data_IF_578663279232
#
_entry.id   IF_578663279232
#
_cell.length_a   1.000
_cell.length_b   1.000
_cell.length_c   1.000
_cell.angle_alpha   90.00
_cell.angle_beta   90.00
_cell.angle_gamma   90.00
#
_symmetry.space_group_name_H-M   'P 1'
#
loop_
_entity.id
_entity.type
_entity.pdbx_description
1 polymer ?
#
# COMPACT_ATOMS: atom_id res chain seq x y z
N UNK A 1 -55.28 -5.10 13.17
CA UNK A 1 -54.56 -5.86 14.24
C UNK A 1 -53.40 -6.35 13.01
N UNK A 2 -51.95 -5.58 13.04
CA UNK A 2 -51.00 -6.04 11.57
C UNK A 2 -50.31 -5.64 13.21
N UNK A 3 -48.95 -6.82 13.39
CA UNK A 3 -47.86 -7.41 14.60
C UNK A 3 -47.15 -6.42 13.79
N UNK A 4 -46.45 -5.84 13.73
CA UNK A 4 -45.10 -5.19 13.19
C UNK A 4 -43.95 -5.42 13.99
N UNK A 5 -43.25 -6.12 13.99
CA UNK A 5 -42.24 -7.06 14.26
C UNK A 5 -41.16 -5.86 14.28
N UNK A 6 -41.19 -5.25 15.16
CA UNK A 6 -39.75 -4.00 15.11
C UNK A 6 -38.58 -5.21 15.39
N UNK A 7 -38.03 -5.27 14.40
CA UNK A 7 -36.95 -5.66 14.16
C UNK A 7 -35.49 -5.02 14.41
N UNK A 8 -35.15 -5.16 15.94
CA UNK A 8 -34.79 -4.03 16.54
C UNK A 8 -32.87 -4.95 15.76
N UNK A 9 -32.55 -3.77 14.81
CA UNK A 9 -31.11 -3.69 14.10
C UNK A 9 -29.95 -4.05 15.38
N UNK A 10 -29.93 -4.99 16.12
CA UNK A 10 -28.56 -5.20 16.43
C UNK A 10 -27.45 -4.78 15.22
N UNK A 11 -27.01 -3.44 15.28
CA UNK A 11 -25.86 -3.64 14.57
C UNK A 11 -24.55 -4.25 15.15
N UNK A 12 -24.86 -5.49 15.05
CA UNK A 12 -23.20 -6.50 15.14
C UNK A 12 -22.46 -5.60 14.16
N UNK A 13 -21.09 -5.14 15.07
CA UNK A 13 -20.16 -4.73 14.13
C UNK A 13 -19.85 -6.01 13.73
N UNK A 14 -19.40 -6.20 12.34
CA UNK A 14 -19.17 -7.09 11.68
C UNK A 14 -17.62 -7.06 11.77
N UNK A 15 -16.89 -7.89 12.35
CA UNK A 15 -16.10 -7.42 12.49
C UNK A 15 -15.26 -6.87 10.83
N UNK A 16 -14.51 -5.69 11.06
CA UNK A 16 -13.85 -6.01 9.58
C UNK A 16 -12.60 -6.48 9.00
N UNK A 17 -13.22 -7.40 8.37
CA UNK A 17 -12.39 -9.16 7.79
C UNK A 17 -11.06 -8.26 7.43
N UNK A 18 -10.13 -8.46 8.33
CA UNK A 18 -8.76 -7.85 8.17
C UNK A 18 -8.72 -9.33 7.19
N UNK A 19 -8.26 -8.90 6.21
CA UNK A 19 -7.70 -9.87 4.82
C UNK A 19 -6.76 -10.44 5.31
N UNK A 20 -6.08 -11.62 5.47
CA UNK A 20 -5.12 -12.24 6.06
C UNK A 20 -3.93 -12.41 4.70
N UNK A 21 -3.42 -11.66 4.47
CA UNK A 21 -2.31 -11.58 3.36
C UNK A 21 -0.79 -12.83 3.77
N UNK A 22 -0.25 -13.65 2.84
CA UNK A 22 0.97 -14.39 2.70
C UNK A 22 1.57 -14.05 2.06
N UNK A 23 3.35 -13.98 2.66
CA UNK A 23 3.75 -14.36 1.60
C UNK A 23 4.78 -15.40 1.84
N UNK A 24 5.15 -15.42 0.29
CA UNK A 24 6.18 -17.59 0.28
C UNK A 24 7.62 -16.69 -0.07
N UNK A 25 8.61 -17.06 -0.04
CA UNK A 25 9.85 -16.51 -0.14
C UNK A 25 10.66 -17.84 -0.18
N UNK A 26 11.18 -18.11 -1.73
CA UNK A 26 11.35 -19.51 -1.90
C UNK A 26 13.02 -19.96 -1.87
N UNK A 27 13.62 -18.75 -1.60
CA UNK A 27 15.86 -19.24 -1.59
C UNK A 27 15.88 -18.80 -0.66
N UNK A 28 17.26 -19.34 -0.39
CA UNK A 28 17.92 -18.53 0.48
C UNK A 28 18.49 -16.82 0.95
N UNK A 29 18.68 -16.07 0.84
CA UNK A 29 19.47 -14.68 0.68
C UNK A 29 18.48 -14.14 -0.03
N UNK A 30 17.15 -14.30 -0.48
CA UNK A 30 15.90 -13.51 -0.47
C UNK A 30 15.51 -12.45 0.17
N UNK A 31 15.20 -11.49 -0.25
CA UNK A 31 14.55 -10.23 0.69
C UNK A 31 13.16 -11.13 0.78
N UNK A 32 12.59 -11.70 2.14
CA UNK A 32 10.86 -11.32 2.55
C UNK A 32 10.35 -10.13 2.71
N UNK A 33 9.62 -9.58 2.16
CA UNK A 33 9.10 -8.41 2.26
C UNK A 33 7.23 -8.28 2.76
N UNK A 34 6.95 -7.98 3.79
CA UNK A 34 5.60 -7.65 4.04
C UNK A 34 5.50 -6.40 3.79
N UNK A 35 4.54 -6.00 3.77
CA UNK A 35 3.56 -4.64 3.57
C UNK A 35 2.10 -4.35 3.77
N UNK A 36 1.71 -3.53 4.07
CA UNK A 36 0.31 -2.74 4.42
C UNK A 36 0.47 -1.20 3.43
N UNK A 37 -0.44 -1.37 2.78
CA UNK A 37 -0.59 -0.12 2.32
C UNK A 37 -1.59 0.87 3.44
N UNK A 38 -2.48 0.09 3.69
CA UNK A 38 -3.03 1.22 5.06
C UNK A 38 -2.72 0.21 6.68
N UNK A 39 -3.03 0.83 7.67
CA UNK A 39 -2.35 0.41 8.91
C UNK A 39 -0.81 -0.31 8.71
N UNK A 40 -0.78 -1.13 9.71
CA UNK A 40 0.38 -2.09 10.50
C UNK A 40 0.28 -3.58 10.22
N UNK A 41 1.48 -3.99 9.71
CA UNK A 41 1.90 -5.34 9.72
C UNK A 41 1.63 -5.86 11.28
N UNK A 42 0.64 -6.99 11.17
CA UNK A 42 0.27 -8.02 12.73
C UNK A 42 0.71 -9.41 11.98
N UNK A 43 1.81 -9.99 12.46
CA UNK A 43 2.10 -11.30 12.08
C UNK A 43 1.09 -12.13 13.00
N UNK A 44 0.52 -13.25 11.91
CA UNK A 44 -0.27 -14.24 12.97
C UNK A 44 0.40 -15.77 12.63
N UNK A 45 1.13 -16.15 11.66
CA UNK A 45 1.95 -17.00 11.32
C UNK A 45 3.34 -17.09 10.73
N UNK A 46 4.39 -17.75 11.16
CA UNK A 46 5.31 -17.79 10.26
C UNK A 46 6.24 -19.13 10.19
N UNK A 47 6.74 -19.47 9.04
CA UNK A 47 7.08 -20.66 9.38
C UNK A 47 8.42 -20.93 8.36
N UNK A 48 9.64 -21.23 8.87
CA UNK A 48 10.92 -20.91 8.23
C UNK A 48 11.30 -22.82 7.91
N UNK A 49 11.18 -23.38 6.95
CA UNK A 49 11.45 -24.78 6.25
C UNK A 49 10.72 -25.63 4.86
N UNK A 50 9.83 -26.46 5.33
CA UNK A 50 9.07 -27.01 3.96
C UNK A 50 7.89 -27.29 4.75
N UNK A 51 6.61 -27.07 4.58
CA UNK A 51 5.07 -27.53 4.96
C UNK A 51 4.95 -28.59 3.58
N UNK A 52 5.49 -27.96 2.65
CA UNK A 52 5.09 -29.15 1.22
C UNK A 52 5.94 -29.08 0.06
N UNK A 53 5.45 -30.37 -0.40
CA UNK A 53 6.26 -30.55 -1.57
C UNK A 53 5.97 -29.84 -3.18
N UNK A 54 4.43 -28.89 -3.59
CA UNK A 54 4.77 -28.20 -4.32
C UNK A 54 5.05 -26.80 -4.14
N UNK A 55 5.15 -26.22 -3.35
CA UNK A 55 5.01 -25.10 -2.44
C UNK A 55 7.32 -24.54 -2.94
N UNK A 56 7.57 -23.56 -4.14
CA UNK A 56 8.89 -23.50 -4.43
C UNK A 56 9.66 -24.58 -5.15
N UNK A 57 8.75 -25.19 -6.14
CA UNK A 57 9.46 -26.68 -6.40
C UNK A 57 9.84 -26.36 -7.85
N UNK A 58 11.11 -26.91 -7.81
CA UNK A 58 11.61 -26.65 -9.67
C UNK A 58 12.34 -28.00 -9.68
N UNK A 59 11.22 -29.06 -8.97
CA UNK A 59 11.36 -30.63 -8.94
C UNK A 59 11.48 -31.48 -7.66
N UNK A 60 10.92 -32.47 -7.69
CA UNK A 60 10.66 -33.67 -6.59
C UNK A 60 11.65 -33.35 -5.48
N UNK A 61 11.17 -32.82 -4.45
CA UNK A 61 12.03 -32.78 -3.05
C UNK A 61 11.40 -34.07 -1.77
N UNK A 62 11.90 -34.83 -1.11
CA UNK A 62 11.08 -36.03 -0.48
C UNK A 62 11.00 -35.94 0.98
N UNK A 63 11.18 -34.49 1.59
CA UNK A 63 10.98 -34.10 3.12
C UNK A 63 10.25 -33.18 3.15
N UNK A 64 8.94 -33.43 3.32
CA UNK A 64 8.41 -32.57 3.50
C UNK A 64 8.11 -32.63 5.33
N UNK A 65 7.12 -31.38 6.02
CA UNK A 65 6.78 -31.21 7.08
C UNK A 65 8.06 -31.28 8.08
N UNK A 66 9.01 -29.70 7.69
CA UNK A 66 10.25 -29.50 8.50
C UNK A 66 10.00 -28.06 9.03
N UNK A 67 9.82 -27.61 9.78
CA UNK A 67 9.74 -26.19 10.43
C UNK A 67 10.96 -25.92 11.62
N UNK A 68 11.40 -24.54 11.69
CA UNK A 68 12.59 -24.12 12.46
C UNK A 68 11.35 -23.27 14.02
N UNK A 69 11.55 -23.95 14.45
CA UNK A 69 11.39 -23.25 15.62
C UNK A 69 11.80 -22.13 16.37
N UNK A 70 10.90 -21.10 16.59
CA UNK A 70 10.79 -19.93 16.99
C UNK A 70 11.24 -18.60 16.09
N UNK A 71 10.43 -19.44 14.54
CA UNK A 71 10.32 -18.44 13.52
C UNK A 71 9.40 -17.35 13.96
N UNK A 72 8.32 -17.40 13.78
CA UNK A 72 6.97 -16.73 14.03
C UNK A 72 7.40 -15.25 15.59
N UNK A 73 8.33 -15.60 16.42
CA UNK A 73 8.43 -14.77 17.41
C UNK A 73 9.80 -14.02 17.04
N UNK A 74 10.39 -14.48 16.32
CA UNK A 74 11.71 -13.38 15.20
C UNK A 74 10.99 -12.47 14.43
N UNK A 75 10.28 -13.14 13.60
CA UNK A 75 9.20 -12.64 12.45
C UNK A 75 8.77 -11.27 13.07
N UNK A 76 7.36 -11.47 14.14
CA UNK A 76 6.89 -10.59 15.26
C UNK A 76 7.77 -9.31 15.74
N UNK A 77 8.79 -9.94 16.49
CA UNK A 77 9.85 -8.76 17.20
C UNK A 77 9.88 -7.70 15.91
N UNK A 78 10.39 -8.38 14.87
CA UNK A 78 10.87 -7.44 13.54
C UNK A 78 9.76 -6.83 12.79
N UNK A 79 8.93 -7.41 12.67
CA UNK A 79 8.01 -7.06 11.54
C UNK A 79 6.55 -6.04 12.05
N UNK A 80 6.26 -6.48 13.63
CA UNK A 80 4.92 -6.03 14.16
C UNK A 80 5.10 -4.72 14.14
N UNK A 81 3.79 -4.00 13.99
CA UNK A 81 3.76 -2.24 13.73
C UNK A 81 4.16 -1.92 12.82
N UNK A 82 5.05 -2.51 11.76
CA UNK A 82 6.06 -1.60 10.60
C UNK A 82 4.90 -1.38 9.47
N UNK A 83 4.95 -0.34 8.68
CA UNK A 83 4.13 -0.34 7.26
C UNK A 83 4.57 -1.29 6.19
N UNK A 84 6.14 -1.57 6.36
CA UNK A 84 6.98 -2.39 5.43
C UNK A 84 8.14 -2.75 6.19
N UNK A 85 7.90 -4.19 5.99
CA UNK A 85 8.98 -5.22 6.60
C UNK A 85 9.87 -6.00 6.05
N UNK A 86 11.08 -6.13 5.64
CA UNK A 86 12.06 -6.52 4.89
C UNK A 86 13.40 -7.19 5.97
N UNK A 87 12.88 -8.64 4.88
CA UNK A 87 13.94 -9.66 6.45
C UNK A 87 15.14 -10.25 5.20
N UNK A 88 16.27 -10.26 5.57
CA UNK A 88 16.57 -11.50 4.90
C UNK A 88 16.58 -12.93 5.32
N UNK A 89 16.15 -13.88 4.63
CA UNK A 89 16.42 -15.41 5.13
C UNK A 89 17.21 -16.31 5.88
N UNK A 90 18.42 -15.24 5.91
CA UNK A 90 19.67 -15.68 6.67
C UNK A 90 19.53 -14.92 7.93
N UNK A 91 18.08 -14.77 8.85
CA UNK A 91 18.18 -14.09 10.51
C UNK A 91 18.22 -15.34 11.04
N UNK A 92 17.95 -16.35 10.56
CA UNK A 92 17.52 -17.17 11.53
C UNK A 92 18.98 -18.34 11.93
N UNK A 93 19.85 -17.35 12.90
CA UNK A 93 21.19 -17.53 13.60
C UNK A 93 20.51 -18.76 14.72
N UNK A 94 19.49 -19.72 14.30
CA UNK A 94 18.88 -20.31 15.32
C UNK A 94 19.14 -22.27 14.89
N UNK A 95 19.52 -22.84 15.86
CA UNK A 95 19.84 -24.46 15.69
C UNK A 95 19.30 -24.93 14.73
N UNK A 96 19.87 -24.95 13.77
CA UNK A 96 19.19 -25.37 12.14
C UNK A 96 19.06 -26.73 12.12
N UNK A 97 17.26 -27.83 13.15
CA UNK A 97 16.91 -28.90 13.14
C UNK A 97 16.32 -29.82 11.60
N UNK A 98 16.53 -28.74 10.45
CA UNK A 98 16.31 -28.99 9.34
C UNK A 98 17.22 -29.02 8.71
N UNK A 99 17.59 -30.13 7.95
CA UNK A 99 18.71 -30.55 6.50
C UNK A 99 17.81 -30.87 5.28
N UNK A 100 16.58 -29.72 5.29
CA UNK A 100 16.39 -29.58 3.89
C UNK A 100 17.06 -29.00 3.09
N UNK A 101 17.79 -28.90 1.85
CA UNK A 101 18.29 -27.98 1.49
C UNK A 101 17.62 -27.17 0.52
N UNK A 102 16.09 -27.44 0.79
CA UNK A 102 14.96 -26.42 -0.07
C UNK A 102 14.26 -25.46 0.72
N UNK A 103 14.13 -24.75 1.45
CA UNK A 103 13.82 -24.11 2.61
C UNK A 103 13.12 -22.82 2.13
N UNK A 104 11.69 -22.56 2.30
CA UNK A 104 10.89 -21.39 2.05
C UNK A 104 10.83 -20.65 3.88
N UNK A 105 10.67 -19.35 3.85
CA UNK A 105 10.12 -18.41 4.55
C UNK A 105 8.32 -17.79 4.17
N UNK A 106 7.72 -18.81 5.03
CA UNK A 106 5.67 -18.39 4.72
C UNK A 106 5.48 -17.47 5.30
N UNK A 107 4.84 -16.62 5.27
CA UNK A 107 4.45 -15.77 6.53
C UNK A 107 2.85 -15.48 6.36
N UNK A 108 1.86 -15.16 6.92
CA UNK A 108 1.02 -15.29 7.48
C UNK A 108 0.64 -14.21 8.00
N UNK A 109 0.04 -12.27 7.69
CA UNK A 109 -0.13 -11.63 8.48
C UNK A 109 -1.31 -10.89 7.85
N UNK A 110 -1.79 -9.87 9.10
CA UNK A 110 -2.57 -9.15 9.05
C UNK A 110 -2.25 -6.98 8.69
N UNK A 111 -2.89 -7.04 8.34
CA UNK A 111 -2.86 -5.53 8.38
C UNK A 111 -3.80 -4.25 9.08
N UNK A 112 -3.62 -4.05 10.56
CA UNK A 112 -3.94 -3.84 11.54
C UNK A 112 -4.76 -2.42 10.94
N UNK A 113 -5.75 -1.09 10.98
CA UNK A 113 -5.70 0.01 10.96
C UNK A 113 -5.22 0.83 12.17
N UNK A 114 -4.33 1.33 12.08
CA UNK A 114 -2.80 2.31 13.12
C UNK A 114 -2.48 3.44 12.38
N UNK A 115 -2.22 4.51 12.67
CA UNK A 115 -1.72 5.35 12.63
C UNK A 115 -0.31 5.41 12.98
N UNK A 116 0.09 5.70 12.03
CA UNK A 116 1.97 5.40 11.83
C UNK A 116 2.75 6.84 11.38
N UNK A 117 3.52 6.82 12.47
CA UNK A 117 3.69 8.49 13.12
C UNK A 117 5.89 8.22 13.04
N UNK A 118 6.26 8.80 12.47
CA UNK A 118 7.86 8.94 12.22
C UNK A 118 7.99 9.65 13.02
N UNK A 119 9.40 10.40 14.25
CA UNK A 119 9.82 11.60 14.60
C UNK A 119 11.29 11.01 14.71
N UNK A 120 12.30 12.34 13.96
CA UNK A 120 13.80 12.25 14.02
C UNK A 120 14.51 12.65 15.36
N UNK A 121 15.24 11.96 15.49
CA UNK A 121 16.35 12.08 16.77
C UNK A 121 16.26 13.56 16.98
N UNK A 122 16.27 13.66 18.62
CA UNK A 122 16.06 15.30 18.81
C UNK A 122 14.69 15.93 18.88
N UNK A 123 13.83 15.24 17.66
CA UNK A 123 12.37 16.12 17.80
C UNK A 123 11.47 15.64 18.88
N UNK A 124 10.13 15.92 19.26
CA UNK A 124 9.11 15.47 20.01
C UNK A 124 8.43 14.69 19.08
N UNK A 125 7.15 13.85 19.83
CA UNK A 125 6.79 12.81 18.91
C UNK A 125 5.39 13.35 19.58
N UNK A 126 4.36 14.16 18.88
CA UNK A 126 2.86 14.34 19.36
C UNK A 126 2.22 12.71 18.90
N UNK A 127 1.07 12.37 19.89
CA UNK A 127 0.45 11.12 19.94
C UNK A 127 -1.09 11.69 20.03
N UNK A 128 -1.54 12.06 19.12
CA UNK A 128 -2.94 12.62 19.62
C UNK A 128 -4.40 11.34 19.35
N UNK A 129 -5.37 11.66 19.73
CA UNK A 129 -6.53 10.86 19.56
C UNK A 129 -7.73 12.06 19.82
N UNK A 130 -8.71 11.39 19.03
CA UNK A 130 -9.99 12.43 19.40
C UNK A 130 -10.88 12.41 20.52
N UNK A 131 -11.51 13.56 20.79
CA UNK A 131 -12.55 13.25 22.10
C UNK A 131 -12.96 12.26 22.67
N UNK A 132 -12.83 11.39 23.50
CA UNK A 132 -13.59 10.19 24.29
C UNK A 132 -12.38 8.90 23.55
N UNK A 133 -11.40 9.30 23.09
CA UNK A 133 -10.51 7.83 22.54
C UNK A 133 -9.71 7.84 23.48
N UNK A 134 -8.66 6.36 23.67
CA UNK A 134 -7.37 6.74 24.19
C UNK A 134 -6.28 6.21 23.12
N UNK A 135 -5.15 6.60 23.48
CA UNK A 135 -4.00 5.86 22.37
C UNK A 135 -3.74 4.04 22.64
N UNK A 136 -3.79 3.34 22.12
CA UNK A 136 -3.51 2.13 21.88
C UNK A 136 -2.09 1.70 21.45
N UNK A 137 -0.82 1.89 21.82
CA UNK A 137 0.14 1.89 20.77
C UNK A 137 0.73 0.10 20.56
N UNK A 138 0.62 -0.04 19.52
CA UNK A 138 0.70 -1.62 19.08
C UNK A 138 2.57 -1.33 18.61
N UNK A 139 3.63 -0.73 18.28
CA UNK A 139 4.54 -1.04 18.35
C UNK A 139 5.53 0.49 18.36
N UNK A 140 6.49 0.39 18.43
CA UNK A 140 7.31 1.47 18.36
C UNK A 140 9.33 0.69 19.08
N UNK A 141 10.09 1.69 17.52
CA UNK A 141 11.06 1.14 17.28
C UNK A 141 11.73 2.64 16.77
N UNK A 142 13.09 2.55 17.86
CA UNK A 142 14.18 3.68 17.47
C UNK A 142 15.66 3.49 16.79
N UNK A 143 15.49 4.03 16.19
CA UNK A 143 17.13 3.20 14.98
C UNK A 143 16.92 4.13 13.53
N UNK A 144 17.05 3.07 12.76
CA UNK A 144 17.13 3.39 11.35
C UNK A 144 17.37 2.24 10.26
N UNK A 145 16.16 2.39 9.90
CA UNK A 145 16.06 1.47 9.00
C UNK A 145 16.35 1.41 7.36
N UNK A 146 16.29 3.14 7.00
CA UNK A 146 16.87 3.46 5.62
C UNK A 146 17.24 5.07 5.40
N UNK A 147 17.87 5.60 4.20
CA UNK A 147 18.65 6.16 3.97
C UNK A 147 17.69 7.64 4.03
N UNK A 148 16.49 7.63 3.51
CA UNK A 148 15.92 8.62 3.26
C UNK A 148 15.12 9.54 4.64
N UNK A 149 14.47 8.70 5.34
CA UNK A 149 14.10 9.45 6.11
C UNK A 149 14.71 10.09 7.50
N UNK A 150 14.71 11.53 7.99
CA UNK A 150 14.92 11.76 8.41
C UNK A 150 16.67 12.27 7.77
N UNK A 151 16.89 12.57 6.82
CA UNK A 151 18.25 12.15 6.27
C UNK A 151 18.56 13.95 5.12
N UNK A 152 17.55 15.04 5.69
CA UNK A 152 17.22 16.28 4.81
C UNK A 152 19.17 16.79 5.73
N UNK A 153 20.29 17.56 5.04
CA UNK A 153 21.20 17.57 5.35
C UNK A 153 22.43 16.94 6.00
N UNK A 154 22.32 15.40 6.36
CA UNK A 154 22.75 14.25 7.69
C UNK A 154 23.86 14.12 6.60
N UNK A 155 25.26 14.07 7.22
CA UNK A 155 26.09 13.89 6.54
C UNK A 155 26.05 11.44 6.29
N UNK A 156 26.45 11.53 4.64
CA UNK A 156 26.57 10.03 4.51
C UNK A 156 26.49 9.17 5.77
N UNK A 157 27.79 9.35 6.38
CA UNK A 157 27.99 8.33 7.28
C UNK A 157 27.26 8.62 8.65
N UNK A 158 26.19 9.30 8.62
CA UNK A 158 25.06 9.16 9.68
C UNK A 158 23.86 8.19 9.03
N UNK A 159 23.58 8.15 8.37
CA UNK A 159 22.56 7.77 7.66
C UNK A 159 22.99 6.27 6.79
N UNK A 160 23.96 5.84 6.41
CA UNK A 160 24.46 4.50 6.16
C UNK A 160 24.01 3.50 6.38
N UNK A 161 23.86 3.43 8.16
CA UNK A 161 23.80 2.02 8.98
C UNK A 161 22.13 2.23 8.84
N UNK A 162 21.58 1.73 8.04
CA UNK A 162 19.98 0.90 8.21
C UNK A 162 19.60 -0.15 8.91
N UNK A 163 20.77 -0.84 9.35
CA UNK A 163 20.56 -2.29 10.32
C UNK A 163 20.57 -1.41 11.74
N UNK A 164 19.78 -0.30 12.31
CA UNK A 164 20.13 0.09 13.72
C UNK A 164 18.26 0.16 13.82
N UNK A 165 17.96 -0.86 14.69
CA UNK A 165 16.71 -1.39 14.90
C UNK A 165 16.85 -1.49 16.88
N UNK A 166 15.38 -0.76 17.43
CA UNK A 166 15.63 -1.00 19.08
C UNK A 166 14.27 -0.91 19.34
N UNK A 167 13.81 -2.15 18.87
CA UNK A 167 11.90 -2.33 19.71
C UNK A 167 11.93 -1.92 21.11
N UNK A 168 10.49 -0.81 21.67
CA UNK A 168 10.58 -0.65 22.45
C UNK A 168 9.33 -0.75 23.13
N UNK A 169 9.14 -0.79 24.62
CA UNK A 169 8.09 -0.64 24.86
C UNK A 169 7.51 0.59 25.69
N UNK A 170 8.78 1.55 26.13
CA UNK A 170 8.52 2.90 26.59
C UNK A 170 7.36 3.92 26.42
N UNK A 171 7.26 3.70 24.87
CA UNK A 171 6.16 4.75 24.31
C UNK A 171 4.77 4.37 24.51
N UNK A 172 4.43 3.01 24.71
CA UNK A 172 3.37 2.42 25.03
C UNK A 172 3.36 2.42 27.01
N UNK A 173 3.79 2.22 27.43
CA UNK A 173 4.50 2.44 29.00
C UNK A 173 3.93 3.93 29.05
N UNK A 174 4.37 4.73 28.48
CA UNK A 174 4.07 6.44 28.77
C UNK A 174 2.25 7.17 28.02
N UNK A 175 2.25 6.40 26.91
CA UNK A 175 1.17 6.73 26.17
C UNK A 175 -0.35 6.34 26.25
N UNK A 176 -0.19 5.05 26.35
CA UNK A 176 -1.38 4.13 26.32
C UNK A 176 -2.54 4.55 27.36
N UNK A 177 -3.67 4.60 27.31
CA UNK A 177 -4.77 4.87 28.23
C UNK A 177 -4.67 6.44 28.17
N UNK A 178 -3.75 7.46 27.49
CA UNK A 178 -4.01 8.34 27.36
C UNK A 178 -5.24 8.98 26.23
N UNK A 179 -5.45 10.78 26.33
CA UNK A 179 -6.25 11.15 24.82
C UNK A 179 -4.66 11.51 24.28
N UNK A 180 -3.71 12.16 24.74
CA UNK A 180 -2.54 12.85 24.68
C UNK A 180 -1.33 12.39 25.19
N UNK A 181 -0.11 12.60 24.27
CA UNK A 181 1.34 12.30 25.19
C UNK A 181 2.54 12.49 24.03
N UNK A 182 2.90 12.77 24.80
CA UNK A 182 4.47 14.10 24.13
C UNK A 182 5.63 13.18 24.44
N UNK A 183 6.83 12.39 23.62
CA UNK A 183 7.77 11.82 24.38
C UNK A 183 8.80 12.06 22.87
N UNK A 184 9.94 12.42 23.81
CA UNK A 184 11.10 13.03 22.69
C UNK A 184 12.06 11.68 22.66
N UNK A 185 12.19 11.50 21.23
CA UNK A 185 12.89 10.81 20.60
C UNK A 185 14.62 10.77 20.74
N UNK A 186 15.05 10.63 21.59
CA UNK A 186 16.12 10.60 22.13
C UNK A 186 17.05 9.41 23.06
N UNK A 187 18.51 9.61 22.74
CA UNK A 187 19.17 8.41 23.72
C UNK A 187 18.76 8.28 25.19
N UNK A 188 18.59 8.94 25.66
CA UNK A 188 18.45 9.21 27.09
C UNK A 188 17.18 8.39 27.27
N UNK A 189 15.85 8.20 26.41
CA UNK A 189 14.84 7.74 26.90
C UNK A 189 14.73 5.98 26.12
N UNK A 190 15.45 6.03 25.11
CA UNK A 190 15.69 4.46 24.73
C UNK A 190 16.68 4.16 24.24
N UNK A 191 17.76 4.39 24.66
CA UNK A 191 19.32 4.04 24.53
C UNK A 191 19.72 4.12 23.10
N UNK A 192 20.88 4.26 22.97
CA UNK A 192 21.95 4.22 21.89
C UNK A 192 22.36 3.32 21.09
N UNK A 193 21.17 1.86 20.13
CA UNK A 193 21.62 1.23 19.42
C UNK A 193 22.56 0.86 18.62
N UNK A 194 23.00 2.46 17.43
CA UNK A 194 23.89 2.44 17.37
C UNK A 194 24.84 4.08 17.05
N UNK A 195 25.31 4.04 17.64
CA UNK A 195 26.70 4.93 18.04
C UNK A 195 26.93 5.37 16.83
N UNK A 196 26.73 6.86 16.53
CA UNK A 196 27.26 7.39 15.82
C UNK A 196 26.55 7.75 14.34
N UNK A 197 25.04 7.02 14.60
CA UNK A 197 23.89 7.04 13.66
C UNK A 197 23.09 7.46 13.77
N UNK A 198 22.74 8.78 13.03
CA UNK A 198 21.42 9.67 13.53
C UNK A 198 20.30 8.78 13.35
N UNK A 199 18.89 8.66 14.29
CA UNK A 199 18.30 7.98 14.30
C UNK A 199 16.93 8.26 14.26
N UNK A 200 15.99 7.87 14.37
CA UNK A 200 14.61 7.89 14.10
C UNK A 200 13.22 7.01 15.57
N UNK A 201 12.30 7.74 15.74
CA UNK A 201 11.11 6.35 16.29
C UNK A 201 10.31 6.69 15.25
N UNK A 202 9.96 5.56 15.27
CA UNK A 202 8.71 5.17 14.79
C UNK A 202 7.34 4.36 15.80
N UNK A 203 6.78 5.23 15.62
CA UNK A 203 5.59 4.64 16.11
C UNK A 203 4.26 4.27 15.55
N UNK A 204 4.13 2.99 15.89
CA UNK A 204 2.32 2.67 14.85
C UNK A 204 1.44 2.46 16.54
N UNK A 205 -0.09 3.41 15.98
CA UNK A 205 -0.84 3.23 17.34
C UNK A 205 -2.14 3.63 16.76
N UNK A 206 -3.59 3.16 17.83
CA UNK A 206 -4.70 3.44 17.31
C UNK A 206 -5.04 4.14 18.51
N UNK A 207 -6.27 4.41 18.16
CA UNK A 207 -7.07 5.45 18.89
C UNK A 207 -8.33 4.73 18.97
N UNK A 208 -8.92 4.28 20.58
CA UNK A 208 -9.57 3.08 20.32
C UNK A 208 -10.67 3.90 21.56
N UNK A 209 -11.30 3.38 21.72
CA UNK A 209 -12.72 4.18 23.00
C UNK A 209 -12.11 3.12 24.08
N UNK A 210 -12.06 3.78 25.21
CA UNK A 210 -11.43 3.08 26.71
C UNK A 210 -13.18 1.96 26.72
N UNK A 211 -12.51 0.66 26.74
CA UNK A 211 -13.67 -0.35 27.28
C UNK A 211 -14.16 0.05 28.60
N UNK A 212 -15.84 -0.01 28.55
CA UNK A 212 -16.20 0.66 29.95
C UNK A 212 -16.56 -0.40 30.45
N UNK A 213 -15.51 -0.59 31.66
CA UNK A 213 -15.95 -1.16 32.80
C UNK A 213 -16.75 -1.06 33.37
N UNK A 214 -17.97 -2.18 33.39
CA UNK A 214 -19.32 -2.42 33.65
C UNK A 214 -19.51 -2.24 35.05
N UNK A 215 -18.79 -0.86 36.09
CA UNK A 215 -19.41 -1.03 37.27
C UNK A 215 -19.83 0.99 37.60
N UNK A 216 -20.17 1.56 36.62
CA UNK A 216 -20.79 2.86 36.44
C UNK A 216 -22.02 2.38 35.79
N UNK A 217 -23.04 1.74 35.84
CA UNK A 217 -24.27 1.94 35.89
C UNK A 217 -24.86 3.00 36.71
N UNK A 218 -25.07 4.01 36.25
CA UNK A 218 -25.86 4.84 36.86
C UNK A 218 -27.36 4.55 36.45
N UNK A 219 -27.76 4.06 37.26
CA UNK A 219 -29.52 3.06 37.15
C UNK A 219 -30.35 4.60 36.47
N UNK A 220 -30.77 4.67 35.07
CA UNK A 220 -31.62 5.52 35.59
C UNK A 220 -32.83 5.28 36.05
N UNK A 221 -33.09 5.12 37.47
CA UNK A 221 -34.16 4.76 37.51
C UNK A 221 -35.45 5.88 37.22
N UNK A 222 -36.07 5.52 35.54
CA UNK A 222 -37.21 6.56 35.46
C UNK A 222 -38.14 6.27 37.06
N UNK A 223 -39.00 7.27 37.34
CA UNK A 223 -40.16 7.28 38.42
C UNK A 223 -41.08 6.43 37.52
N UNK A 224 -41.72 5.42 38.04
CA UNK A 224 -42.92 4.59 37.96
C UNK A 224 -43.45 5.82 37.84
N UNK A 225 -44.26 6.33 36.92
CA UNK A 225 -45.15 6.74 36.77
C UNK A 225 -46.69 6.13 36.79
N UNK A 226 -47.31 5.75 37.63
CA UNK A 226 -48.68 4.88 37.51
C UNK A 226 -49.65 5.97 36.50
N UNK A 227 -50.68 6.14 35.26
CA UNK A 227 -51.53 6.02 35.11
C UNK A 227 -51.68 7.32 33.83
N UNK A 228 -52.53 6.34 32.89
CA UNK A 228 -53.12 6.91 31.32
C UNK A 228 -53.30 8.75 31.73
N UNK A 229 -52.76 9.12 30.65
CA UNK A 229 -53.33 9.92 29.42
C UNK A 229 -52.61 10.01 28.18
N UNK A 230 -53.47 10.04 27.17
CA UNK A 230 -52.96 10.39 25.59
C UNK A 230 -52.10 11.21 25.39
N UNK A 231 -51.05 11.60 25.22
CA UNK A 231 -50.95 12.33 24.27
C UNK A 231 -49.52 11.98 23.08
N UNK A 232 -50.17 11.71 22.30
CA UNK A 232 -49.43 10.98 20.70
C UNK A 232 -48.13 12.11 20.39
N UNK A 233 -47.04 12.19 20.89
CA UNK A 233 -46.15 13.06 19.92
C UNK A 233 -45.68 12.37 18.67
N UNK A 234 -46.61 12.58 17.23
CA UNK A 234 -45.80 12.31 15.97
C UNK A 234 -44.71 12.77 15.93
N UNK A 235 -43.27 12.47 16.22
CA UNK A 235 -42.83 12.70 15.23
C UNK A 235 -42.55 12.50 14.38
N UNK A 236 -43.21 13.41 13.06
CA UNK A 236 -42.88 13.48 11.51
C UNK A 236 -41.23 13.25 11.65
N UNK A 237 -40.76 12.18 10.87
CA UNK A 237 -39.74 12.44 10.60
C UNK A 237 -39.58 13.42 9.62
N UNK A 238 -38.77 14.63 9.45
CA UNK A 238 -38.80 15.61 8.57
C UNK A 238 -37.77 15.44 7.40
N UNK A 239 -38.27 16.04 6.39
CA UNK A 239 -38.08 15.58 4.59
C UNK A 239 -36.28 15.97 4.81
N UNK A 240 -35.28 17.07 5.68
CA UNK A 240 -35.18 17.25 6.12
C UNK A 240 -33.64 15.84 6.14
N UNK A 241 -34.37 15.17 7.18
CA UNK A 241 -33.16 13.48 7.37
C UNK A 241 -33.13 12.60 6.23
N UNK A 242 -34.22 12.97 5.70
CA UNK A 242 -34.38 11.86 4.48
C UNK A 242 -33.41 12.16 3.45
N UNK A 243 -33.04 13.91 3.06
CA UNK A 243 -32.63 14.39 2.62
C UNK A 243 -30.66 14.33 2.97
N UNK A 244 -30.56 14.63 4.18
CA UNK A 244 -29.15 13.92 5.05
C UNK A 244 -29.00 12.54 4.28
N UNK A 245 -29.91 11.62 4.43
CA UNK A 245 -29.38 10.31 4.63
C UNK A 245 -29.29 9.63 3.15
N UNK A 246 -29.97 10.78 1.91
CA UNK A 246 -29.81 10.64 0.68
C UNK A 246 -28.02 11.39 0.39
N UNK A 247 -28.08 12.20 0.87
CA UNK A 247 -26.98 13.85 0.63
C UNK A 247 -25.73 12.47 1.26
N UNK A 248 -25.91 11.64 1.85
CA UNK A 248 -24.67 10.10 2.18
C UNK A 248 -24.32 9.76 1.43
N UNK A 249 -25.10 9.39 0.42
CA UNK A 249 -25.25 8.36 -0.65
C UNK A 249 -24.46 9.20 -2.47
N UNK A 250 -24.26 10.45 -2.20
CA UNK A 250 -23.36 11.10 -2.89
C UNK A 250 -21.79 9.89 -3.26
N UNK A 251 -22.27 9.29 -4.08
CA UNK A 251 -20.72 8.83 -4.97
C UNK A 251 -20.10 9.17 -4.53
N UNK A 252 -19.07 8.62 -4.27
CA UNK A 252 -17.20 9.21 -4.57
C UNK A 252 -16.84 9.37 -5.62
N UNK A 253 -16.94 10.80 -5.79
CA UNK A 253 -16.86 11.35 -7.32
C UNK A 253 -15.54 11.37 -7.59
N UNK A 254 -15.41 9.82 -8.44
CA UNK A 254 -14.05 9.69 -9.06
C UNK A 254 -13.90 10.80 -9.79
N UNK A 255 -12.53 11.80 -9.52
CA UNK A 255 -12.33 12.80 -9.58
C UNK A 255 -11.38 12.84 -10.89
N UNK A 256 -11.74 12.85 -12.19
CA UNK A 256 -10.80 12.95 -13.45
C UNK A 256 -9.63 14.13 -12.75
N UNK A 257 -8.52 13.45 -13.00
CA UNK A 257 -7.11 15.08 -13.32
C UNK A 257 -6.70 15.32 -14.42
N UNK A 258 -6.39 16.30 -14.76
CA UNK A 258 -6.07 16.61 -15.62
C UNK A 258 -4.87 17.30 -15.62
N UNK A 259 -3.48 16.48 -16.64
CA UNK A 259 -2.37 17.08 -16.49
C UNK A 259 -1.81 17.68 -17.88
N UNK A 260 -1.11 18.99 -18.39
CA UNK A 260 -0.86 18.92 -19.23
C UNK A 260 0.37 20.11 -19.41
N UNK A 261 1.38 19.29 -20.69
CA UNK A 261 2.99 19.92 -20.35
C UNK A 261 3.38 20.37 -22.02
N UNK A 262 3.87 21.39 -21.96
CA UNK A 262 4.12 22.30 -23.37
C UNK A 262 5.15 20.79 -23.86
N UNK A 263 5.26 21.25 -25.25
CA UNK A 263 6.37 19.81 -26.54
C UNK A 263 7.68 20.98 -25.75
N UNK A 264 8.19 20.38 -24.95
CA UNK A 264 9.78 20.60 -24.45
C UNK A 264 10.54 18.91 -24.65
N UNK A 265 11.67 18.97 -24.84
CA UNK A 265 12.13 17.88 -24.54
C UNK A 265 12.68 17.54 -23.10
N UNK A 266 12.44 18.39 -22.06
CA UNK A 266 13.34 18.33 -21.03
C UNK A 266 11.93 18.24 -19.89
N UNK A 267 10.68 18.52 -20.23
CA UNK A 267 9.51 18.44 -19.79
C UNK A 267 9.26 16.95 -19.39
N UNK A 268 8.83 17.06 -17.98
CA UNK A 268 8.55 15.41 -17.32
C UNK A 268 6.71 15.90 -16.54
N UNK A 269 6.48 15.07 -17.01
CA UNK A 269 4.64 14.67 -16.45
C UNK A 269 4.99 13.63 -15.24
N UNK A 270 4.15 13.92 -14.28
CA UNK A 270 3.74 13.58 -12.98
C UNK A 270 2.56 13.06 -12.56
N UNK A 271 2.11 12.28 -12.61
CA UNK A 271 0.47 11.77 -12.16
C UNK A 271 0.84 10.75 -11.21
N UNK A 272 -0.14 11.22 -9.98
CA UNK A 272 0.21 10.32 -8.59
C UNK A 272 -1.06 10.22 -8.18
N UNK A 273 -1.52 9.26 -7.15
CA UNK A 273 -2.81 8.86 -6.61
C UNK A 273 -2.33 9.05 -5.12
N UNK A 274 -2.96 10.17 -4.39
CA UNK A 274 -2.52 9.45 -2.68
C UNK A 274 -3.57 7.96 -2.41
N UNK A 275 -4.35 8.01 -2.55
CA UNK A 275 -5.12 6.57 -2.39
C UNK A 275 -5.59 5.74 -3.88
N UNK A 276 -5.15 4.75 -3.98
CA UNK A 276 -5.34 3.89 -4.94
C UNK A 276 -4.30 3.84 -6.36
N UNK A 277 -4.43 3.96 -7.39
CA UNK A 277 -3.99 3.89 -8.63
C UNK A 277 -4.75 4.37 -9.61
N UNK A 278 -3.21 4.59 -10.92
CA UNK A 278 -3.26 5.49 -11.45
C UNK A 278 -4.44 4.76 -12.82
N UNK A 279 -5.51 5.05 -13.32
CA UNK A 279 -6.26 4.88 -14.53
C UNK A 279 -6.38 5.96 -15.41
N UNK A 280 -5.41 5.67 -16.79
CA UNK A 280 -5.45 6.43 -17.68
C UNK A 280 -6.83 6.50 -18.35
N UNK A 281 -7.47 8.05 -18.58
CA UNK A 281 -8.71 8.03 -19.10
C UNK A 281 -8.86 8.53 -20.79
N UNK A 282 -7.41 9.19 -20.54
CA UNK A 282 -7.29 10.18 -22.15
C UNK A 282 -5.97 10.70 -22.34
N UNK A 283 -4.68 10.56 -23.46
CA UNK A 283 -3.87 10.65 -23.58
C UNK A 283 -4.06 11.66 -25.04
N UNK A 284 -3.60 12.95 -25.21
CA UNK A 284 -3.34 13.76 -26.54
C UNK A 284 -2.47 14.30 -26.28
N UNK A 285 -0.51 13.68 -27.25
CA UNK A 285 0.26 14.47 -27.96
C UNK A 285 -0.23 15.09 -29.25
N UNK A 286 -0.52 16.83 -29.27
CA UNK A 286 -0.75 17.21 -30.27
C UNK A 286 -1.28 18.99 -29.62
N UNK A 287 -2.22 19.16 -30.31
CA UNK A 287 -2.91 20.62 -30.17
C UNK A 287 -4.69 20.58 -30.52
N UNK A 288 -5.30 21.08 -29.51
CA UNK A 288 -6.74 20.67 -29.56
C UNK A 288 -7.33 21.91 -29.57
N UNK A 289 -6.28 23.14 -28.93
CA UNK A 289 -7.08 24.74 -29.00
C UNK A 289 -5.34 25.91 -28.79
N UNK A 290 -5.86 26.78 -29.09
CA UNK A 290 -4.98 28.10 -29.39
C UNK A 290 -4.70 28.61 -28.02
N UNK A 291 -4.96 28.58 -27.17
CA UNK A 291 -4.76 28.99 -25.71
C UNK A 291 -3.69 28.34 -25.14
N UNK A 292 -4.09 26.25 -24.94
CA UNK A 292 -2.94 26.33 -24.46
C UNK A 292 -1.57 25.70 -24.61
N UNK A 293 -0.65 26.13 -23.90
CA UNK A 293 0.77 26.69 -24.41
C UNK A 293 1.65 27.62 -25.77
N UNK A 294 0.23 28.79 -25.58
CA UNK A 294 0.72 29.05 -26.41
C UNK A 294 1.20 30.89 -26.44
N UNK A 295 1.82 30.72 -25.17
CA UNK A 295 2.61 31.96 -24.89
C UNK A 295 4.01 32.43 -25.76
N UNK A 296 4.02 33.22 -26.14
CA UNK A 296 5.83 33.43 -26.80
C UNK A 296 5.47 33.28 -28.02
N UNK A 297 4.34 32.15 -28.50
CA UNK A 297 4.46 31.49 -30.29
C UNK A 297 3.98 32.17 -30.75
N UNK A 298 4.10 31.96 -32.06
CA UNK A 298 3.66 32.71 -33.32
C UNK A 298 2.49 31.90 -33.47
N UNK A 299 1.09 32.99 -34.27
CA UNK A 299 -0.09 32.69 -34.53
C UNK A 299 -0.16 31.37 -35.24
N UNK A 300 1.12 31.42 -36.44
CA UNK A 300 0.41 30.45 -37.53
C UNK A 300 0.78 28.62 -36.87
N UNK A 301 1.29 28.81 -35.96
CA UNK A 301 1.89 27.40 -35.10
C UNK A 301 0.89 26.83 -33.84
N UNK A 302 0.15 27.70 -34.12
CA UNK A 302 -1.66 27.59 -32.79
C UNK A 302 -1.99 27.60 -34.08
N UNK A 303 -2.70 28.05 -35.24
CA UNK A 303 -3.95 27.38 -36.21
C UNK A 303 -4.28 26.07 -36.14
N UNK A 304 -3.57 25.28 -36.17
CA UNK A 304 -4.08 23.94 -36.42
C UNK A 304 -4.34 23.14 -34.92
N UNK A 305 -6.11 23.02 -34.69
CA UNK A 305 -6.42 22.50 -33.18
C UNK A 305 -7.00 21.15 -33.22
N UNK A 306 -6.50 20.49 -34.71
CA UNK A 306 -7.33 19.20 -34.96
C UNK A 306 -6.15 17.91 -35.27
N UNK A 307 -4.94 18.75 -34.40
CA UNK A 307 -3.88 17.90 -34.35
C UNK A 307 -3.78 16.66 -33.29
N UNK A 308 -3.76 15.40 -33.35
CA UNK A 308 -3.42 14.33 -32.61
C UNK A 308 -2.55 13.35 -32.98
N UNK A 309 -1.56 12.75 -32.39
CA UNK A 309 -1.03 11.73 -32.59
C UNK A 309 -1.66 10.15 -32.40
N UNK A 310 -1.65 9.21 -32.79
CA UNK A 310 -2.70 7.94 -32.53
C UNK A 310 -1.57 7.13 -32.00
N UNK A 311 -2.06 6.32 -30.90
CA UNK A 311 -1.29 5.50 -29.73
C UNK A 311 -0.71 6.38 -28.93
N UNK A 312 -0.96 7.44 -28.72
CA UNK A 312 -0.69 8.34 -27.55
C UNK A 312 -1.19 7.51 -26.51
N UNK A 313 -2.33 7.29 -26.19
CA UNK A 313 -3.43 6.64 -24.77
C UNK A 313 -2.90 5.43 -24.89
N UNK A 314 -2.47 4.27 -25.73
CA UNK A 314 -2.08 2.94 -25.46
C UNK A 314 -0.86 2.96 -24.54
N UNK A 315 -0.06 4.22 -25.42
CA UNK A 315 1.60 4.24 -24.20
C UNK A 315 1.15 4.28 -23.35
N UNK A 316 0.54 5.66 -22.74
CA UNK A 316 0.78 6.04 -21.28
C UNK A 316 -0.55 5.12 -20.44
N UNK A 317 -1.29 4.45 -21.09
CA UNK A 317 -2.22 3.23 -20.08
C UNK A 317 -0.98 2.62 -19.64
N UNK A 318 -0.43 1.57 -21.14
CA UNK A 318 0.60 0.66 -20.79
C UNK A 318 1.94 1.55 -19.50
N UNK A 319 2.34 2.62 -19.49
CA UNK A 319 3.04 2.91 -18.38
C UNK A 319 2.48 3.34 -17.06
N UNK A 320 1.74 3.43 -17.02
CA UNK A 320 1.42 4.65 -15.47
C UNK A 320 0.04 3.69 -15.18
N UNK A 321 -1.10 2.84 -15.71
CA UNK A 321 -2.21 2.23 -15.16
C UNK A 321 -1.30 1.12 -13.85
N UNK A 322 -2.32 1.28 -13.22
CA UNK A 322 -1.94 0.38 -11.72
C UNK A 322 -0.76 0.80 -11.13
N UNK A 323 -0.38 1.79 -11.42
CA UNK A 323 1.10 2.43 -10.66
C UNK A 323 0.37 3.42 -9.41
N UNK A 324 1.14 3.52 -8.60
CA UNK A 324 0.99 5.46 -7.65
C UNK A 324 1.51 6.11 -7.98
N UNK A 325 2.49 6.10 -9.12
CA UNK A 325 3.12 7.17 -9.49
C UNK A 325 3.68 6.98 -10.93
N UNK A 326 3.94 8.06 -11.69
CA UNK A 326 4.12 7.97 -12.86
C UNK A 326 4.74 8.72 -13.00
N UNK A 327 6.22 9.40 -13.43
CA UNK A 327 6.91 9.94 -14.22
C UNK A 327 7.37 9.59 -15.41
N UNK A 328 7.43 10.51 -16.23
CA UNK A 328 7.83 10.24 -17.85
C UNK A 328 8.67 11.49 -18.04
N UNK A 329 9.17 11.07 -19.46
CA UNK A 329 9.54 12.92 -19.99
C UNK A 329 8.66 12.91 -21.15
N UNK A 330 8.39 13.95 -22.12
CA UNK A 330 7.54 14.31 -23.06
C UNK A 330 8.46 13.21 -24.39
N UNK A 331 9.63 12.97 -24.26
CA UNK A 331 10.01 12.36 -25.17
C UNK A 331 9.44 11.28 -25.58
N UNK A 332 9.03 10.44 -24.39
CA UNK A 332 8.22 8.70 -24.40
C UNK A 332 7.16 9.54 -25.85
N UNK A 333 6.27 10.16 -25.86
CA UNK A 333 5.39 10.50 -26.79
C UNK A 333 6.07 10.85 -28.25
N UNK A 334 7.36 11.61 -28.02
CA UNK A 334 7.78 12.32 -29.42
C UNK A 334 8.25 11.02 -30.61
N UNK A 335 7.61 10.06 -30.73
CA UNK A 335 7.79 8.88 -31.56
C UNK A 335 8.00 9.18 -33.15
N UNK A 336 6.79 10.18 -33.87
CA UNK A 336 6.49 11.13 -34.51
C UNK A 336 6.00 12.62 -34.43
N UNK A 337 6.24 13.52 -35.79
CA UNK A 337 5.72 14.58 -35.68
C UNK A 337 4.26 14.52 -36.00
N UNK A 338 3.23 14.37 -34.95
CA UNK A 338 1.29 14.35 -35.90
C UNK A 338 1.31 15.89 -36.82
N UNK A 339 2.28 17.12 -36.30
CA UNK A 339 1.63 18.01 -37.33
C UNK A 339 3.06 19.04 -37.76
N UNK A 340 3.71 18.87 -38.34
CA UNK A 340 5.33 19.96 -38.46
C UNK A 340 4.44 21.41 -38.74
N UNK A 341 5.51 21.76 -37.66
CA UNK A 341 5.33 23.85 -37.58
C UNK A 341 3.95 23.78 -37.18
N UNK A 342 3.21 23.10 -35.76
CA UNK A 342 2.13 23.42 -35.19
C UNK A 342 3.44 23.14 -33.63
N UNK A 343 2.91 23.98 -32.59
CA UNK A 343 3.53 23.68 -31.01
C UNK A 343 2.69 23.03 -30.87
N UNK A 344 3.13 21.29 -30.11
CA UNK A 344 2.29 20.84 -29.54
C UNK A 344 2.45 20.84 -28.14
N UNK A 345 1.86 20.15 -27.36
CA UNK A 345 1.29 19.91 -25.58
C UNK A 345 0.78 18.35 -25.96
N UNK A 346 1.17 17.68 -24.82
CA UNK A 346 1.25 16.41 -23.80
C UNK A 346 0.29 16.74 -22.32
N UNK A 347 -1.53 16.40 -23.04
CA UNK A 347 -2.43 15.89 -21.93
C UNK A 347 -3.00 14.66 -21.93
N UNK A 348 -2.88 14.47 -20.40
CA UNK A 348 -3.10 13.45 -19.82
C UNK A 348 -4.32 13.56 -18.86
N UNK A 349 -5.47 13.06 -19.00
CA UNK A 349 -6.40 12.69 -18.10
C UNK A 349 -6.83 11.66 -17.72
N UNK A 350 -6.88 11.49 -16.10
CA UNK A 350 -6.43 9.85 -15.20
C UNK A 350 -7.54 9.93 -14.14
N UNK A 351 -7.89 8.97 -13.52
CA UNK A 351 -8.22 8.94 -12.23
C UNK A 351 -7.77 8.04 -11.41
N UNK A 352 -8.40 8.25 -10.17
CA UNK A 352 -7.47 7.20 -9.20
C UNK A 352 -8.37 5.75 -8.52
N UNK A 353 -7.92 5.20 -9.52
CA UNK A 353 -9.23 3.52 -8.64
C UNK A 353 -8.79 2.91 -7.39
N UNK A 354 -9.37 2.60 -6.57
CA UNK A 354 -8.99 1.38 -5.58
C UNK A 354 -8.55 0.34 -5.83
N UNK A 355 -7.51 -0.25 -5.95
CA UNK A 355 -6.70 -1.19 -5.82
C UNK A 355 -5.68 -1.84 -4.53
N UNK A 356 -5.95 -2.98 -4.38
CA UNK A 356 -4.68 -3.59 -3.46
C UNK A 356 -3.49 -3.15 -4.30
N UNK A 357 -2.61 -2.99 -3.78
CA UNK A 357 -1.39 -3.07 -4.05
C UNK A 357 -0.22 -3.71 -3.46
N UNK A 358 0.39 -4.47 -4.52
CA UNK A 358 1.32 -6.00 -3.71
C UNK A 358 2.41 -5.60 -4.71
N UNK A 359 4.10 -5.76 -3.65
CA UNK A 359 5.16 -5.58 -3.98
C UNK A 359 5.85 -6.54 -3.64
N UNK A 360 6.50 -7.53 -4.26
CA UNK A 360 6.82 -8.81 -3.95
C UNK A 360 8.42 -8.50 -4.80
N UNK A 361 9.38 -8.74 -4.25
CA UNK A 361 10.46 -8.77 -4.39
C UNK A 361 11.10 -10.06 -5.19
N UNK A 362 12.07 -10.25 -6.20
CA UNK A 362 12.48 -11.16 -6.86
C UNK A 362 13.07 -12.06 -6.60
N UNK A 363 12.73 -13.52 -7.20
CA UNK A 363 12.52 -15.05 -6.16
C UNK A 363 11.46 -15.15 -5.29
N UNK A 364 10.43 -14.28 -4.75
CA UNK A 364 9.07 -14.35 -4.41
C UNK A 364 7.68 -14.91 -4.75
N UNK A 365 6.90 -15.80 -4.21
CA UNK A 365 5.49 -15.46 -5.35
C UNK A 365 4.83 -14.60 -4.38
N UNK A 366 4.18 -14.19 -5.40
CA UNK A 366 2.93 -12.99 -5.35
C UNK A 366 1.89 -13.96 -5.55
N UNK A 367 1.28 -13.51 -4.28
CA UNK A 367 -0.13 -14.74 -3.61
C UNK A 367 -1.04 -13.70 -3.89
N UNK A 368 -1.60 -13.43 -5.08
CA UNK A 368 -3.15 -12.51 -5.41
C UNK A 368 -4.33 -13.63 -4.67
N UNK A 369 -5.37 -13.00 -3.85
CA UNK A 369 -6.19 -13.54 -3.36
C UNK A 369 -7.55 -12.45 -3.27
N UNK A 370 -9.28 -13.29 -3.24
CA UNK A 370 -10.11 -12.28 -3.77
C UNK A 370 -10.81 -13.21 -2.51
N UNK A 371 -11.91 -13.06 -1.92
CA UNK A 371 -13.16 -13.52 -1.18
C UNK A 371 -14.06 -14.18 -1.27
N UNK A 372 -14.84 -15.00 -1.31
CA UNK A 372 -15.99 -15.92 -1.57
C UNK A 372 -16.46 -14.94 -2.62
N UNK A 373 -16.16 -15.44 -4.15
CA UNK A 373 -17.34 -15.31 -5.02
C UNK A 373 -17.23 -13.99 -5.77
N UNK A 374 -15.51 -13.67 -5.37
CA UNK A 374 -14.61 -12.98 -6.17
C UNK A 374 -13.97 -13.29 -7.02
N UNK A 375 -13.81 -12.39 -7.91
CA UNK A 375 -12.74 -13.07 -8.96
C UNK A 375 -11.49 -11.52 -8.92
N UNK A 376 -10.42 -11.89 -9.47
CA UNK A 376 -9.42 -11.23 -9.41
C UNK A 376 -9.15 -10.25 -10.87
N UNK A 377 -9.15 -9.05 -10.93
CA UNK A 377 -9.10 -8.24 -12.13
C UNK A 377 -7.91 -7.30 -12.03
N UNK A 378 -6.40 -7.60 -12.89
CA UNK A 378 -5.39 -7.20 -12.45
C UNK A 378 -5.59 -5.25 -13.10
N UNK A 379 -5.30 -4.28 -13.31
CA UNK A 379 -4.98 -2.89 -13.32
C UNK A 379 -3.70 -2.63 -14.18
N UNK A 380 -2.84 -3.43 -13.54
CA UNK A 380 -0.99 -3.16 -14.18
C UNK A 380 -0.21 -3.94 -13.16
N UNK A 381 0.38 -4.78 -14.23
CA UNK A 381 2.13 -5.29 -12.77
C UNK A 381 3.33 -4.77 -14.31
N UNK A 382 4.57 -4.74 -13.26
CA UNK A 382 5.28 -3.70 -13.73
C UNK A 382 6.63 -4.96 -13.02
N UNK A 383 7.65 -5.51 -14.06
CA UNK A 383 8.44 -6.22 -13.05
C UNK A 383 9.84 -5.70 -13.43
N UNK A 384 10.50 -4.73 -11.90
CA UNK A 384 11.88 -4.28 -12.44
C UNK A 384 12.30 -3.41 -11.20
N UNK A 385 12.78 -2.57 -11.45
CA UNK A 385 13.02 -1.48 -10.21
C UNK A 385 12.83 0.00 -10.94
N UNK A 386 11.94 0.40 -9.83
CA UNK A 386 11.85 1.85 -9.80
C UNK A 386 12.34 2.96 -8.70
N UNK A 387 13.22 2.56 -7.69
CA UNK A 387 13.29 3.01 -6.76
C UNK A 387 14.19 2.53 -6.23
N UNK A 388 15.16 3.22 -4.79
CA UNK A 388 16.05 2.67 -4.40
C UNK A 388 15.68 2.07 -2.75
N UNK A 389 14.79 1.88 -2.87
CA UNK A 389 14.42 1.48 -0.78
C UNK A 389 13.93 0.24 -1.24
N UNK A 390 12.75 -0.01 -2.01
CA UNK A 390 12.07 -1.12 -2.53
C UNK A 390 12.83 -2.07 -2.58
N UNK A 391 12.68 -3.51 -1.48
CA UNK A 391 13.76 -4.59 -2.17
C UNK A 391 15.28 -4.23 -1.84
N UNK A 392 15.19 -3.02 -1.41
CA UNK A 392 16.25 -2.65 -0.85
C UNK A 392 17.67 -3.69 0.61
N UNK A 393 16.75 -4.34 1.29
CA UNK A 393 17.49 -4.65 2.72
C UNK A 393 18.70 -5.75 2.67
N UNK A 394 19.75 -4.69 2.88
CA UNK A 394 21.25 -5.13 2.42
C UNK A 394 22.00 -5.88 1.28
N UNK A 395 21.22 -5.22 0.15
CA UNK A 395 21.58 -5.13 -1.01
C UNK A 395 23.01 -4.55 -1.63
N UNK A 396 23.91 -5.01 -2.17
CA UNK A 396 25.04 -3.73 -2.59
C UNK A 396 24.27 -2.81 -3.45
N UNK A 397 24.76 -1.65 -3.21
CA UNK A 397 24.66 -0.39 -3.58
C UNK A 397 24.35 -0.70 -5.67
N UNK A 398 25.34 -1.20 -6.17
CA UNK A 398 25.08 -1.90 -7.80
C UNK A 398 23.86 -2.05 -7.66
N UNK A 399 23.23 -3.09 -6.90
CA UNK A 399 22.57 -3.74 -7.37
C UNK A 399 20.82 -2.90 -7.53
N UNK A 400 20.89 -1.81 -7.11
CA UNK A 400 19.81 -0.77 -6.60
C UNK A 400 20.04 0.22 -7.13
N UNK A 401 20.99 0.56 -7.60
CA UNK A 401 21.42 2.20 -8.41
C UNK A 401 20.38 2.45 -9.75
N UNK A 402 20.13 1.29 -10.53
CA UNK A 402 19.26 1.32 -11.86
C UNK A 402 17.59 1.83 -11.61
N UNK A 403 17.44 2.87 -11.57
CA UNK A 403 15.95 3.28 -11.59
C UNK A 403 15.03 3.18 -13.26
N UNK A 404 16.18 2.88 -13.51
CA UNK A 404 15.40 2.70 -15.15
C UNK A 404 14.94 1.52 -15.35
N UNK A 405 14.97 0.25 -14.53
CA UNK A 405 14.88 -0.98 -15.58
C UNK A 405 13.32 -0.47 -14.35
N UNK A 406 12.12 -1.11 -15.97
CA UNK A 406 10.63 -1.34 -15.74
C UNK A 406 10.10 -1.86 -17.02
N UNK A 407 9.56 -2.92 -16.91
CA UNK A 407 8.77 -3.74 -17.64
C UNK A 407 7.89 -3.91 -17.52
N UNK A 408 6.38 -3.35 -17.78
CA UNK A 408 4.87 -3.25 -17.82
C UNK A 408 4.94 -4.25 -18.74
N UNK A 409 4.00 -5.27 -17.83
CA UNK A 409 3.65 -6.68 -18.29
C UNK A 409 2.36 -7.32 -18.26
N UNK A 410 1.67 -8.23 -19.36
CA UNK A 410 0.62 -8.58 -19.05
C UNK A 410 0.57 -9.58 -18.59
N UNK A 411 1.38 -10.52 -18.16
CA UNK A 411 1.98 -12.00 -17.91
C UNK A 411 1.11 -12.01 -16.59
N UNK A 412 0.96 -10.87 -15.30
CA UNK A 412 -0.03 -11.17 -14.70
C UNK A 412 -1.69 -11.39 -15.01
N UNK A 413 -2.23 -10.70 -15.66
CA UNK A 413 -2.96 -10.67 -16.03
C UNK A 413 -3.59 -11.68 -16.54
N UNK A 414 -2.90 -12.05 -17.56
CA UNK A 414 -3.10 -13.23 -18.31
C UNK A 414 -3.10 -14.55 -17.40
N UNK A 415 -2.56 -15.03 -16.55
CA UNK A 415 -2.05 -15.74 -15.69
C UNK A 415 -3.37 -16.16 -14.54
N UNK A 416 -3.94 -14.73 -14.30
CA UNK A 416 -4.85 -14.39 -12.99
C UNK A 416 -6.12 -14.24 -13.16
N UNK A 417 -6.49 -13.09 -14.07
CA UNK A 417 -7.52 -12.71 -14.09
C UNK A 417 -8.78 -13.51 -14.47
N UNK A 418 -9.93 -13.49 -13.46
CA UNK A 418 -10.91 -14.72 -13.71
C UNK A 418 -11.29 -15.70 -12.23
N UNK A 419 -9.97 -15.48 -11.47
CA UNK A 419 -9.90 -16.46 -10.85
C UNK A 419 -9.91 -15.85 -9.12
N UNK A 420 -10.12 -16.53 -8.34
CA UNK A 420 -10.74 -16.33 -7.01
C UNK A 420 -9.15 -16.34 -6.54
N UNK A 421 -8.09 -17.08 -6.56
CA UNK A 421 -6.51 -17.06 -6.42
C UNK A 421 -5.43 -17.06 -7.51
N UNK A 422 -4.75 -16.75 -7.25
CA UNK A 422 -3.49 -17.16 -7.98
C UNK A 422 -1.95 -16.83 -7.72
N UNK A 423 -1.08 -17.27 -7.65
CA UNK A 423 0.48 -17.39 -7.42
C UNK A 423 1.33 -16.81 -8.80
N UNK A 424 2.06 -16.51 -8.65
CA UNK A 424 2.79 -16.02 -9.71
C UNK A 424 4.41 -15.64 -9.10
N UNK A 425 5.21 -16.27 -9.60
CA UNK A 425 6.95 -16.36 -9.20
C UNK A 425 7.41 -15.07 -10.02
N UNK A 426 8.40 -13.95 -8.80
CA UNK A 426 8.15 -12.92 -9.25
C UNK A 426 10.11 -13.34 -10.02
N UNK A 427 10.11 -13.96 -10.82
CA UNK A 427 11.48 -14.19 -11.74
C UNK A 427 11.73 -13.70 -13.24
N UNK A 428 12.94 -14.30 -13.28
CA UNK A 428 13.31 -13.60 -14.93
C UNK A 428 12.89 -15.24 -15.71
N UNK A 429 12.19 -16.07 -15.27
CA UNK A 429 11.93 -17.51 -15.94
C UNK A 429 10.64 -16.93 -16.00
N UNK A 430 10.20 -16.29 -15.56
CA UNK A 430 8.52 -16.07 -15.95
C UNK A 430 8.57 -14.82 -16.57
N UNK A 431 9.49 -13.19 -16.53
CA UNK A 431 9.02 -11.90 -17.11
C UNK A 431 9.87 -11.97 -18.07
N UNK A 432 11.03 -12.17 -17.93
CA UNK A 432 12.91 -12.62 -18.65
C UNK A 432 13.13 -11.07 -17.71
N UNK A 433 14.51 -11.00 -18.39
CA UNK A 433 15.35 -9.88 -17.64
C UNK A 433 15.29 -8.77 -18.26
N UNK A 434 15.12 -7.76 -17.48
CA UNK A 434 14.76 -6.32 -18.41
C UNK A 434 16.23 -5.64 -18.18
N UNK A 435 16.90 -5.80 -16.83
CA UNK A 435 18.11 -5.03 -16.30
C UNK A 435 18.79 -5.84 -15.97
N UNK A 436 19.78 -6.51 -16.60
CA UNK A 436 20.98 -7.68 -16.08
C UNK A 436 22.03 -6.56 -15.05
N UNK A 437 22.14 -7.67 -13.67
CA UNK A 437 22.42 -7.34 -12.59
C UNK A 437 21.60 -6.33 -11.43
N UNK A 438 20.65 -5.59 -11.66
CA UNK A 438 19.94 -4.85 -11.07
C UNK A 438 18.76 -6.15 -10.47
N UNK A 439 18.74 -6.06 -8.98
CA UNK A 439 17.70 -6.41 -8.29
C UNK A 439 16.56 -6.35 -8.14
N UNK A 440 15.30 -6.72 -9.24
CA UNK A 440 14.14 -6.73 -9.03
C UNK A 440 12.80 -7.06 -8.26
N UNK A 441 11.97 -6.05 -8.30
CA UNK A 441 10.74 -6.29 -7.60
C UNK A 441 9.37 -6.75 -9.18
N UNK A 442 8.15 -7.22 -8.33
CA UNK A 442 7.40 -7.47 -9.29
C UNK A 442 5.90 -6.15 -8.34
N UNK A 443 5.60 -5.56 -9.11
CA UNK A 443 4.57 -4.58 -8.36
C UNK A 443 3.94 -4.83 -9.57
N UNK A 444 2.27 -4.83 -8.39
CA UNK A 444 0.89 -5.71 -9.21
C UNK A 444 -0.09 -4.88 -8.44
N UNK A 445 -1.07 -4.27 -9.49
CA UNK A 445 -2.15 -4.01 -8.80
C UNK A 445 -3.25 -4.50 -9.19
N UNK A 446 -4.30 -4.46 -8.10
CA UNK A 446 -5.77 -5.29 -8.63
C UNK A 446 -6.82 -5.23 -7.63
N UNK A 447 -7.95 -5.67 -8.61
CA UNK A 447 -9.33 -5.50 -7.93
C UNK A 447 -10.24 -6.66 -7.77
N UNK A 448 -10.81 -7.13 -6.92
CA UNK A 448 -11.64 -8.01 -6.28
C UNK A 448 -13.32 -8.09 -7.41
N UNK A 449 -13.48 -8.47 -7.57
CA UNK A 449 -14.93 -7.83 -8.60
C UNK A 449 -15.94 -9.11 -8.35
N UNK A 450 -17.41 -9.44 -8.10
CA UNK A 450 -18.48 -10.25 -8.48
C UNK A 450 -17.93 -10.45 -10.01
N UNK A 451 -18.09 -11.72 -10.79
CA UNK A 451 -18.45 -11.80 -12.22
C UNK A 451 -19.67 -11.71 -12.24
N UNK A 452 -20.46 -10.75 -12.88
CA UNK A 452 -21.20 -10.45 -13.52
C UNK A 452 -22.38 -8.80 -13.47
N UNK A 453 -21.40 -8.37 -12.47
CA UNK A 453 -22.09 -7.22 -12.73
C UNK A 453 -20.75 -6.02 -13.14
N UNK A 454 -20.09 -6.34 -14.24
CA UNK A 454 -19.60 -5.33 -15.06
C UNK A 454 -20.96 -5.31 -15.80
N UNK A 455 -21.52 -3.92 -16.09
CA UNK A 455 -22.18 -3.47 -17.23
C UNK A 455 -20.68 -3.87 -18.40
N UNK A 456 -20.87 -4.39 -19.71
CA UNK A 456 -19.75 -4.42 -20.64
C UNK A 456 -19.12 -3.12 -20.91
N UNK A 457 -18.00 -3.25 -20.13
CA UNK A 457 -17.05 -1.99 -20.41
C UNK A 457 -16.37 -2.57 -22.04
N UNK A 458 -16.50 -2.67 -22.79
CA UNK A 458 -16.02 -2.37 -23.90
C UNK A 458 -14.64 -2.51 -24.35
N UNK A 459 -13.85 -3.62 -24.37
CA UNK A 459 -12.50 -3.67 -25.00
C UNK A 459 -12.63 -2.65 -26.02
N UNK A 460 -11.52 -1.77 -25.48
CA UNK A 460 -10.72 -0.31 -26.66
C UNK A 460 -9.37 -0.15 -26.44
#
# INVERSE_FOLDING_TARGET
MLCIIVVTLLLEATPLLVNAEMVTTCESNVIHRLSCDTGVISVQAAVFGRADSATCSEGTSPQTDCSVVGTIEVIKKRCDGKKVCELNTNIFSLPDSCSSPLKYLQTKYNCIPAIHQVTCEHSLSHLQCDEGQVIFVYAADYGRRDRTTCSYTRPESQIQNTDCSSPTNKVAESCNGKNSCVIKAKNSEFGDPCYGTYKYLEVAYACQYPEVTQEDTVECICPVFTGSSKAMLCFRLSTALLLAAAALLTSSVVHTERVISCDDSHNVQRLSCETGVISVEGALYGRKDRETCSEGRPKEQLVNTECSQPGTLDLLKRRCNGKRLCEYNTNVVRTADPCPGIFKYLETNYTCLPAIHLVVCEHSLADLYCDDGQVIFIYGADYGRSDRTTCSYKRPASQIENLYCSDPTRRVSDSCNGRNRCTVRASNAVFGDPCVGTYKYLEVAYVCEYPGLVPEVSTF
#
